data_IF_142285200994
#
_entry.id   IF_142285200994
#
_cell.length_a   1.000
_cell.length_b   1.000
_cell.length_c   1.000
_cell.angle_alpha   90.00
_cell.angle_beta   90.00
_cell.angle_gamma   90.00
#
_symmetry.space_group_name_H-M   'P 1'
#
loop_
_entity.id
_entity.type
_entity.pdbx_description
1 polymer ?
#
# COMPACT_ATOMS: atom_id res chain seq x y z
N UNK A 1 -9.82 17.65 -8.86
CA UNK A 1 -10.70 16.34 -8.27
C UNK A 1 -9.49 15.08 -8.63
N UNK A 2 -9.08 14.05 -8.33
CA UNK A 2 -8.39 13.20 -8.69
C UNK A 2 -9.14 11.66 -8.57
N UNK A 3 -9.63 11.44 -9.38
CA UNK A 3 -10.33 9.68 -9.89
C UNK A 3 -9.88 8.96 -10.36
N UNK A 4 -9.38 7.98 -9.34
CA UNK A 4 -8.75 7.24 -9.76
C UNK A 4 -9.56 5.77 -9.24
N UNK A 5 -9.77 5.04 -10.34
CA UNK A 5 -11.16 4.16 -10.35
C UNK A 5 -10.30 2.68 -11.33
N UNK A 6 -10.85 1.21 -10.56
CA UNK A 6 -10.78 0.43 -12.17
C UNK A 6 -11.81 0.65 -12.81
N UNK A 7 -11.52 -0.19 -14.09
CA UNK A 7 -12.97 0.01 -15.01
C UNK A 7 -13.68 -1.52 -14.35
N UNK A 8 -15.27 -0.55 -14.11
CA UNK A 8 -16.14 -1.03 -13.53
C UNK A 8 -16.16 -2.86 -14.81
N UNK A 9 -16.19 -2.85 -15.73
CA UNK A 9 -16.38 -4.35 -16.78
C UNK A 9 -15.79 -5.16 -16.33
N UNK A 10 -14.20 -4.89 -15.95
CA UNK A 10 -13.28 -5.50 -15.30
C UNK A 10 -13.29 -6.02 -13.91
N UNK A 11 -14.06 -5.94 -13.19
CA UNK A 11 -14.27 -6.11 -11.83
C UNK A 11 -15.57 -7.31 -11.89
N UNK A 12 -15.17 -8.50 -11.17
CA UNK A 12 -15.85 -9.74 -10.73
C UNK A 12 -16.36 -9.54 -9.47
N UNK A 13 -17.35 -8.67 -9.49
CA UNK A 13 -18.12 -8.19 -7.90
C UNK A 13 -18.73 -9.86 -7.44
N UNK A 14 -18.89 -10.61 -8.01
CA UNK A 14 -19.68 -11.69 -7.54
C UNK A 14 -18.60 -12.84 -6.74
N UNK A 15 -17.02 -12.67 -6.82
CA UNK A 15 -15.81 -13.62 -6.69
C UNK A 15 -15.79 -12.31 -5.51
N UNK A 16 -15.78 -10.84 -5.54
CA UNK A 16 -15.48 -10.01 -4.50
C UNK A 16 -16.17 -10.03 -3.52
N UNK A 17 -18.08 -10.65 -3.25
CA UNK A 17 -18.41 -11.10 -2.56
C UNK A 17 -18.45 -12.40 -1.81
N UNK A 18 -17.80 -13.18 -2.58
CA UNK A 18 -17.17 -14.70 -1.91
C UNK A 18 -16.11 -14.23 -1.17
N UNK A 19 -15.23 -13.73 -1.61
CA UNK A 19 -13.82 -13.48 -1.06
C UNK A 19 -13.93 -12.68 0.18
N UNK A 20 -15.04 -11.52 0.35
CA UNK A 20 -15.41 -10.57 1.12
C UNK A 20 -14.78 -11.43 2.86
N UNK A 21 -14.11 -11.78 3.82
CA UNK A 21 -14.47 -11.86 5.21
C UNK A 21 -14.10 -10.23 6.00
N UNK A 22 -14.85 -9.81 6.92
CA UNK A 22 -15.02 -8.78 7.79
C UNK A 22 -13.42 -8.61 8.47
N UNK A 23 -12.65 -10.03 8.87
CA UNK A 23 -11.64 -9.70 9.33
C UNK A 23 -10.63 -9.07 8.80
N UNK A 24 -10.30 -10.02 7.64
CA UNK A 24 -9.25 -9.46 6.43
C UNK A 24 -9.31 -8.38 5.20
N UNK A 25 -10.73 -7.98 5.16
CA UNK A 25 -11.46 -7.65 3.74
C UNK A 25 -10.97 -5.78 4.19
N UNK A 26 -11.02 -5.28 5.24
CA UNK A 26 -10.44 -3.79 5.40
C UNK A 26 -8.50 -3.92 4.91
N UNK A 27 -7.64 -5.07 5.14
CA UNK A 27 -6.75 -4.88 4.90
C UNK A 27 -6.61 -5.14 3.44
N UNK A 28 -7.10 -5.94 2.87
CA UNK A 28 -7.06 -6.47 1.32
C UNK A 28 -7.73 -4.98 0.41
N UNK A 29 -8.90 -4.31 0.77
CA UNK A 29 -9.65 -3.14 0.38
C UNK A 29 -8.38 -1.89 0.44
N UNK A 30 -7.63 -1.79 1.70
CA UNK A 30 -6.22 -0.88 1.68
C UNK A 30 -5.39 -0.95 0.88
N UNK A 31 -5.02 -2.62 0.82
CA UNK A 31 -3.88 -3.16 -0.35
C UNK A 31 -4.24 -2.74 -1.77
N UNK A 32 -5.69 -3.07 -2.39
CA UNK A 32 -5.92 -2.46 -3.56
C UNK A 32 -5.84 -1.21 -3.99
N UNK A 33 -6.37 -0.71 -2.76
CA UNK A 33 -6.20 1.11 -3.09
C UNK A 33 -4.86 1.61 -2.94
N UNK A 34 -4.09 1.50 -2.01
CA UNK A 34 -2.80 1.31 -1.96
C UNK A 34 -1.71 1.52 -3.46
N UNK A 35 -1.82 0.05 -3.53
CA UNK A 35 -1.19 -0.39 -5.13
C UNK A 35 -1.91 0.84 -6.26
N UNK A 36 -2.65 1.12 -6.84
CA UNK A 36 -3.61 2.06 -7.02
C UNK A 36 -2.97 3.29 -6.94
N UNK A 37 -2.96 3.92 -5.98
CA UNK A 37 -2.70 4.70 -5.81
C UNK A 37 -1.05 5.07 -5.77
N UNK A 38 0.07 3.85 -5.46
CA UNK A 38 1.08 3.52 -5.66
C UNK A 38 1.67 3.58 -7.59
N UNK A 39 0.90 3.26 -8.10
CA UNK A 39 0.68 2.95 -10.10
C UNK A 39 -0.04 4.32 -10.44
N UNK A 40 -0.43 5.36 -9.86
CA UNK A 40 -1.20 6.42 -10.35
C UNK A 40 -0.68 7.93 -10.12
N UNK A 41 0.13 7.97 -8.93
CA UNK A 41 0.42 8.69 -8.06
C UNK A 41 2.21 8.94 -7.92
N UNK A 42 2.85 7.59 -8.35
CA UNK A 42 4.57 7.43 -8.26
C UNK A 42 5.03 6.91 -9.90
N UNK A 43 6.12 6.58 -10.00
CA UNK A 43 6.78 6.38 -10.64
C UNK A 43 7.04 4.76 -10.90
N UNK A 44 6.20 4.02 -9.56
CA UNK A 44 7.08 2.51 -9.26
C UNK A 44 5.59 1.69 -9.01
N UNK A 45 5.67 0.88 -9.04
CA UNK A 45 4.97 -0.46 -9.35
C UNK A 45 5.01 -1.34 -8.07
N UNK A 46 4.37 -2.35 -7.59
CA UNK A 46 4.72 -3.36 -6.76
C UNK A 46 5.28 -4.40 -7.26
N UNK A 47 6.32 -4.79 -7.18
CA UNK A 47 6.96 -6.12 -7.84
C UNK A 47 6.71 -7.20 -6.90
N UNK A 48 6.81 -7.25 -5.77
CA UNK A 48 6.59 -8.11 -4.60
C UNK A 48 6.50 -8.09 -3.69
N UNK A 49 5.46 -9.21 -2.91
CA UNK A 49 5.27 -9.09 -1.46
C UNK A 49 6.72 -9.07 -0.50
N UNK A 50 6.50 -8.81 0.18
CA UNK A 50 7.61 -9.05 1.57
C UNK A 50 7.26 -10.30 2.35
N UNK A 51 8.46 -10.50 2.30
CA UNK A 51 8.40 -11.40 3.94
C UNK A 51 7.69 -11.36 4.85
N UNK A 52 6.77 -11.72 5.61
CA UNK A 52 6.11 -11.51 6.99
C UNK A 52 7.42 -10.72 8.10
N UNK A 53 7.27 -10.03 8.98
CA UNK A 53 8.10 -9.48 10.14
C UNK A 53 9.22 -8.19 9.81
N UNK A 54 9.07 -8.27 8.13
CA UNK A 54 10.71 -6.76 7.60
C UNK A 54 9.51 -5.79 7.94
N UNK A 55 8.54 -5.54 8.41
CA UNK A 55 7.95 -4.40 8.49
C UNK A 55 7.32 -3.64 7.61
N UNK A 56 7.93 -4.07 6.02
CA UNK A 56 7.00 -3.56 4.92
C UNK A 56 6.10 -4.64 4.22
N UNK A 57 4.66 -4.29 3.57
CA UNK A 57 4.08 -5.17 2.67
C UNK A 57 4.33 -5.43 1.34
N UNK A 58 5.12 -4.48 1.11
CA UNK A 58 5.85 -4.51 -0.90
C UNK A 58 6.97 -3.88 -0.99
N UNK A 59 7.78 -4.98 -1.42
CA UNK A 59 8.95 -4.16 -2.73
C UNK A 59 8.51 -3.64 -4.02
N UNK A 60 8.86 -2.54 -4.33
CA UNK A 60 8.37 -1.53 -5.17
C UNK A 60 9.36 -1.46 -6.13
N UNK A 61 9.45 -1.26 -7.51
CA UNK A 61 10.24 -1.20 -8.60
C UNK A 61 9.45 -0.05 -9.74
N UNK A 62 10.50 0.41 -10.65
CA UNK A 62 9.92 1.46 -11.46
C UNK A 62 9.08 0.54 -12.42
N UNK A 63 7.71 1.87 -12.67
CA UNK A 63 6.57 1.14 -13.10
C UNK A 63 6.53 0.59 -14.75
N UNK A 64 8.18 1.37 -15.39
CA UNK A 64 8.07 0.96 -17.00
C UNK A 64 9.43 -0.02 -16.56
N UNK A 65 9.03 -1.45 -16.14
CA UNK A 65 9.76 -2.77 -15.89
C UNK A 65 9.45 -3.07 -17.31
N UNK A 66 10.23 -2.69 -18.14
CA UNK A 66 10.06 -3.45 -19.82
C UNK A 66 9.86 -4.39 -19.76
N UNK A 67 9.20 -5.86 -20.31
CA UNK A 67 8.81 -6.84 -20.65
C UNK A 67 10.24 -7.50 -20.54
N UNK A 68 11.40 -7.47 -21.09
CA UNK A 68 12.88 -7.38 -21.09
C UNK A 68 13.76 -7.90 -19.44
N UNK A 69 13.03 -6.73 -18.89
CA UNK A 69 13.81 -7.25 -17.28
C UNK A 69 13.58 -8.54 -16.69
N UNK A 70 13.89 -9.54 -16.43
CA UNK A 70 13.98 -10.62 -15.74
C UNK A 70 14.05 -10.60 -14.39
N UNK A 71 14.29 -9.63 -14.36
CA UNK A 71 14.77 -9.45 -12.86
C UNK A 71 14.40 -7.74 -12.44
N UNK A 72 13.08 -7.54 -11.64
CA UNK A 72 12.64 -5.89 -11.66
C UNK A 72 13.49 -5.42 -10.59
N UNK A 73 14.27 -4.41 -10.50
CA UNK A 73 15.04 -3.63 -9.80
C UNK A 73 14.37 -2.96 -8.57
N UNK A 74 14.33 -3.29 -7.44
CA UNK A 74 13.99 -2.77 -5.90
C UNK A 74 14.41 -1.21 -5.85
N UNK A 75 13.41 -0.32 -5.77
CA UNK A 75 13.38 0.98 -5.64
C UNK A 75 12.74 1.53 -4.27
N UNK A 76 12.10 0.84 -4.23
CA UNK A 76 11.25 1.56 -3.00
C UNK A 76 10.91 0.24 -2.09
N UNK A 77 9.65 1.00 -1.17
CA UNK A 77 9.55 0.09 -0.17
C UNK A 77 7.70 0.73 -0.12
N UNK A 78 6.80 -0.52 0.33
CA UNK A 78 5.57 0.07 0.39
C UNK A 78 4.79 -0.57 1.90
N UNK A 79 4.17 0.31 2.81
CA UNK A 79 3.66 -0.49 4.10
C UNK A 79 2.47 0.17 3.92
N UNK A 80 1.63 -0.97 4.29
CA UNK A 80 -0.31 -0.43 4.01
C UNK A 80 -1.22 -0.75 5.73
N UNK A 81 -1.90 0.21 6.27
CA UNK A 81 -2.90 -0.34 6.63
C UNK A 81 -4.36 0.40 6.33
N UNK A 82 -5.04 -0.97 6.72
CA UNK A 82 -6.71 -0.27 6.58
C UNK A 82 -7.41 -0.48 7.93
N UNK A 83 -8.49 0.76 8.10
CA UNK A 83 -9.10 1.12 9.15
C UNK A 83 -10.56 0.85 8.55
N UNK A 84 -11.38 -0.36 8.74
CA UNK A 84 -12.65 -0.35 8.33
C UNK A 84 -13.66 0.90 8.66
N UNK A 85 -13.40 1.21 10.58
CA UNK A 85 -14.30 1.97 10.91
C UNK A 85 -12.70 3.10 12.00
N UNK A 86 -13.29 4.44 11.49
CA UNK A 86 -12.62 5.31 12.56
C UNK A 86 -13.26 5.29 13.83
N UNK A 87 -12.66 5.17 15.04
CA UNK A 87 -12.66 5.63 16.29
C UNK A 87 -11.84 6.35 16.72
N UNK A 88 -11.71 6.79 18.25
CA UNK A 88 -10.84 8.29 18.66
C UNK A 88 -9.54 7.68 18.36
N UNK A 89 -9.69 6.14 19.20
CA UNK A 89 -8.15 5.43 19.31
C UNK A 89 -7.35 4.85 17.77
N UNK A 90 -7.91 4.52 16.42
CA UNK A 90 -7.18 4.07 15.75
C UNK A 90 -7.32 5.49 14.91
N UNK A 91 -7.53 6.78 14.99
CA UNK A 91 -6.97 7.62 13.69
C UNK A 91 -6.23 7.42 12.40
N UNK A 92 -6.07 8.07 11.54
CA UNK A 92 -5.13 7.89 10.28
C UNK A 92 -3.68 8.01 10.63
N UNK A 93 -3.86 9.36 11.33
CA UNK A 93 -2.41 9.98 11.91
C UNK A 93 -1.91 9.18 12.75
N UNK A 94 -2.44 8.48 13.51
CA UNK A 94 -1.90 7.31 14.78
C UNK A 94 -1.09 6.08 14.14
N UNK A 95 -2.18 5.29 12.62
CA UNK A 95 -1.40 4.15 12.13
C UNK A 95 -0.35 4.69 11.10
N UNK A 96 -0.48 5.94 10.91
CA UNK A 96 0.95 6.48 10.36
C UNK A 96 1.54 6.36 11.01
N UNK A 97 1.66 6.90 12.11
CA UNK A 97 3.30 7.29 12.82
C UNK A 97 3.60 5.80 13.29
N UNK A 98 2.25 5.01 13.77
CA UNK A 98 2.86 3.83 14.27
C UNK A 98 3.36 2.58 12.98
N UNK A 99 3.06 2.46 11.67
CA UNK A 99 3.93 2.23 10.56
C UNK A 99 4.68 2.59 10.23
N UNK A 100 5.02 3.96 10.16
CA UNK A 100 6.37 4.61 10.23
C UNK A 100 7.70 3.77 11.19
N UNK A 101 7.25 3.63 12.48
CA UNK A 101 7.99 2.80 13.40
C UNK A 101 8.43 0.98 12.76
N UNK A 102 7.27 0.84 12.68
CA UNK A 102 7.84 -0.58 11.94
C UNK A 102 8.73 -0.32 10.78
N UNK A 103 8.72 0.63 9.83
CA UNK A 103 9.78 0.64 8.68
C UNK A 103 10.74 0.59 9.02
N UNK A 104 11.37 1.01 10.07
CA UNK A 104 12.74 1.25 10.30
C UNK A 104 13.43 -0.39 10.59
N UNK A 105 12.62 -1.25 10.43
CA UNK A 105 13.23 -2.74 10.52
C UNK A 105 13.55 -3.22 9.29
N UNK A 106 13.79 -2.55 7.96
CA UNK A 106 14.08 -2.44 6.55
C UNK A 106 15.00 -1.21 6.02
N UNK A 107 15.51 0.05 7.05
CA UNK A 107 16.31 0.91 6.17
C UNK A 107 17.41 0.55 6.23
N UNK A 108 18.40 -0.57 6.69
CA UNK A 108 19.36 -1.33 5.82
C UNK A 108 19.31 -1.05 4.64
N UNK A 109 18.28 -1.00 4.05
CA UNK A 109 17.87 -1.29 2.48
C UNK A 109 18.46 0.29 1.64
N UNK A 110 18.09 1.40 2.56
CA UNK A 110 18.65 2.89 1.83
C UNK A 110 17.29 2.78 0.89
N UNK A 111 16.22 2.42 0.71
CA UNK A 111 15.40 2.65 -0.58
C UNK A 111 13.83 3.26 0.35
N UNK A 112 13.37 4.69 -0.27
CA UNK A 112 12.50 5.49 0.09
C UNK A 112 11.35 4.12 0.48
N UNK A 113 10.28 4.78 1.74
CA UNK A 113 9.26 3.70 1.84
C UNK A 113 8.10 4.66 2.45
N UNK A 114 6.93 4.60 1.37
CA UNK A 114 5.12 5.12 1.50
C UNK A 114 4.89 4.07 2.66
N UNK A 115 4.03 5.20 3.37
CA UNK A 115 3.30 4.34 4.21
C UNK A 115 1.58 5.11 3.80
N UNK A 116 0.75 3.84 3.19
CA UNK A 116 -0.60 4.22 2.95
C UNK A 116 -1.34 3.93 4.12
N UNK A 117 -2.71 4.56 4.67
CA UNK A 117 -3.41 4.14 5.36
C UNK A 117 -4.50 4.53 4.68
N UNK A 118 -5.47 3.65 4.56
CA UNK A 118 -6.78 4.08 4.14
C UNK A 118 -8.17 3.36 4.92
N UNK A 119 -8.92 4.80 4.91
CA UNK A 119 -10.23 4.54 6.15
C UNK A 119 -11.41 4.41 5.17
N UNK A 120 -12.05 3.51 5.56
CA UNK A 120 -13.03 3.47 5.09
C UNK A 120 -14.64 3.81 5.23
N UNK A 121 -14.99 4.65 6.76
CA UNK A 121 -16.03 5.11 7.20
C UNK A 121 -16.20 5.80 6.59
N UNK A 122 -15.23 7.12 6.83
CA UNK A 122 -14.86 8.45 6.13
C UNK A 122 -14.36 8.24 5.03
N UNK A 123 -14.23 7.91 3.57
CA UNK A 123 -13.59 7.86 2.46
C UNK A 123 -12.46 8.56 2.63
N UNK A 124 -10.99 7.85 3.54
CA UNK A 124 -10.19 9.66 3.35
C UNK A 124 -8.55 8.38 3.19
N UNK A 125 -7.43 8.65 2.27
CA UNK A 125 -6.36 7.71 2.42
C UNK A 125 -5.40 9.17 2.76
N UNK A 126 -4.41 8.32 3.53
CA UNK A 126 -3.02 8.97 3.68
C UNK A 126 -1.91 8.56 3.20
N UNK A 127 -1.53 9.26 2.64
CA UNK A 127 -0.08 8.50 1.82
C UNK A 127 1.07 9.07 2.39
N UNK A 128 2.44 8.85 2.82
CA UNK A 128 3.56 9.42 3.43
C UNK A 128 4.53 8.89 2.55
N UNK A 129 5.98 9.84 1.85
CA UNK A 129 6.75 9.15 1.71
C UNK A 129 8.42 9.48 2.48
N UNK A 130 8.63 8.54 3.08
CA UNK A 130 9.75 8.75 4.00
C UNK A 130 11.26 8.16 3.30
N UNK A 131 11.84 9.30 3.34
CA UNK A 131 13.74 9.11 2.79
C UNK A 131 14.02 8.64 3.82
N UNK A 132 14.91 7.69 3.66
CA UNK A 132 15.97 6.67 4.82
C UNK A 132 17.24 7.94 4.48
N UNK A 133 17.35 8.32 5.90
CA UNK A 133 18.93 8.98 5.73
C UNK A 133 19.98 8.46 5.89
N UNK A 134 21.09 8.02 5.32
CA UNK A 134 22.31 7.51 5.94
C UNK A 134 22.97 8.69 6.80
#
# INVERSE_FOLDING_TARGET
MYKVCWDEHEIDRAALFRAYNADDGPEHGAEAIALLLIREQTNYTAIRRSVTTTGIDYWLGDKEITDNQIFPQTRGRLEISGILKRIPTNKPQYRVAKKIKQTRRSDDTSFPVYVIVVEFSTPVTTMLQRHVRN
#
